data_IF_295213272655
#
_entry.id   IF_295213272655
#
_cell.length_a   1.000
_cell.length_b   1.000
_cell.length_c   1.000
_cell.angle_alpha   90.00
_cell.angle_beta   90.00
_cell.angle_gamma   90.00
#
_symmetry.space_group_name_H-M   'P 1'
#
loop_
_entity.id
_entity.type
_entity.pdbx_description
1 polymer ?
#
# COMPACT_ATOMS: atom_id res chain seq x y z
N UNK A 1 17.57 -20.82 -21.96
CA UNK A 1 16.67 -20.50 -21.04
C UNK A 1 15.92 -19.38 -21.07
N UNK A 2 14.66 -20.01 -21.46
CA UNK A 2 13.74 -18.56 -20.79
C UNK A 2 13.90 -17.39 -20.14
N UNK A 3 13.69 -16.17 -19.87
CA UNK A 3 13.96 -15.74 -19.06
C UNK A 3 12.75 -14.80 -18.91
N UNK A 4 11.80 -15.72 -18.11
CA UNK A 4 10.41 -15.56 -17.74
C UNK A 4 10.61 -14.18 -17.41
N UNK A 5 9.92 -13.29 -18.34
CA UNK A 5 9.86 -11.67 -18.01
C UNK A 5 9.18 -11.51 -16.45
N UNK A 6 9.86 -11.46 -15.89
CA UNK A 6 8.90 -10.77 -14.45
C UNK A 6 8.60 -9.60 -14.45
N UNK A 7 7.45 -9.40 -15.43
CA UNK A 7 6.62 -8.27 -16.06
C UNK A 7 5.86 -7.82 -14.92
N UNK A 8 5.12 -8.65 -13.85
CA UNK A 8 4.65 -8.19 -12.89
C UNK A 8 5.05 -8.03 -11.37
N UNK A 9 4.81 -7.20 -10.44
CA UNK A 9 5.67 -6.53 -9.57
C UNK A 9 4.86 -7.92 -8.51
N UNK A 10 5.75 -8.59 -7.29
CA UNK A 10 4.94 -9.52 -6.34
C UNK A 10 4.05 -8.85 -5.46
N UNK A 11 3.38 -9.41 -4.74
CA UNK A 11 2.18 -8.95 -3.91
C UNK A 11 2.53 -7.72 -2.79
N UNK A 12 1.91 -6.62 -3.08
CA UNK A 12 2.22 -5.78 -2.06
C UNK A 12 2.27 -6.96 -0.56
N UNK A 13 2.84 -6.15 0.28
CA UNK A 13 3.08 -6.35 1.72
C UNK A 13 3.45 -4.66 3.07
N UNK A 14 2.13 -4.96 4.04
CA UNK A 14 1.84 -3.69 4.57
C UNK A 14 2.58 -4.63 6.24
N UNK A 15 3.93 -4.27 6.37
CA UNK A 15 4.71 -4.37 7.27
C UNK A 15 4.53 -4.28 8.96
N UNK A 16 3.91 -3.09 9.20
CA UNK A 16 3.05 -2.34 10.00
C UNK A 16 2.51 -1.61 10.03
N UNK A 17 1.22 -1.27 10.92
CA UNK A 17 -0.08 -0.74 10.60
C UNK A 17 -0.04 0.35 11.99
N UNK A 18 0.36 1.14 12.04
CA UNK A 18 0.28 1.85 13.55
C UNK A 18 -0.86 2.87 13.38
N UNK A 19 -1.71 3.54 14.18
CA UNK A 19 -3.03 4.70 14.43
C UNK A 19 -2.39 5.76 15.07
N UNK A 20 -2.45 7.26 14.67
CA UNK A 20 -1.67 8.17 15.51
C UNK A 20 -3.33 9.03 16.15
N UNK A 21 -3.20 10.44 16.33
CA UNK A 21 -4.27 11.03 16.42
C UNK A 21 -4.53 11.63 14.55
N UNK A 22 -5.98 11.47 14.66
CA UNK A 22 -6.38 11.58 13.34
C UNK A 22 -5.87 10.88 11.94
N UNK A 23 -4.40 9.88 12.53
CA UNK A 23 -3.93 9.27 11.24
C UNK A 23 -3.50 7.98 11.82
N UNK A 24 -3.08 7.12 10.52
CA UNK A 24 -2.53 6.28 10.51
C UNK A 24 -1.32 6.16 9.60
N UNK A 25 -0.20 5.52 10.04
CA UNK A 25 0.98 5.22 9.63
C UNK A 25 0.84 3.47 8.76
N UNK A 26 1.28 3.98 7.59
CA UNK A 26 1.55 2.53 6.82
C UNK A 26 2.90 2.01 6.35
N UNK A 27 3.13 1.40 7.21
CA UNK A 27 4.66 0.56 6.69
C UNK A 27 4.84 -0.58 6.18
N UNK A 28 5.28 -0.22 4.98
CA UNK A 28 5.79 -0.93 3.93
C UNK A 28 6.81 -2.18 3.59
N UNK A 29 6.73 -3.36 3.58
CA UNK A 29 7.66 -4.38 3.11
C UNK A 29 8.53 -4.06 1.85
N UNK A 30 9.53 -3.66 1.55
CA UNK A 30 10.33 -3.40 0.40
C UNK A 30 10.39 -4.74 -0.68
N UNK A 31 9.90 -4.07 -1.67
CA UNK A 31 10.65 -5.25 -2.57
C UNK A 31 11.73 -4.81 -3.97
N UNK A 32 12.31 -5.70 -4.01
CA UNK A 32 13.41 -4.97 -5.01
C UNK A 32 12.57 -4.76 -6.54
N UNK A 33 13.03 -4.41 -7.75
CA UNK A 33 12.62 -3.96 -8.75
C UNK A 33 11.19 -3.70 -8.90
N UNK A 34 10.63 -2.74 -8.05
CA UNK A 34 9.52 -2.31 -8.28
C UNK A 34 9.68 -0.81 -7.80
N UNK A 35 9.06 -0.09 -9.17
CA UNK A 35 8.98 1.45 -8.94
C UNK A 35 8.38 2.25 -7.68
N UNK A 36 7.05 1.39 -7.78
CA UNK A 36 6.55 1.87 -5.93
C UNK A 36 5.61 1.21 -5.88
N UNK A 37 4.46 1.72 -4.50
CA UNK A 37 3.19 1.10 -4.15
C UNK A 37 2.08 2.44 -4.26
N UNK A 38 0.88 1.99 -4.11
CA UNK A 38 -0.01 2.62 -4.13
C UNK A 38 -0.77 1.64 -3.05
N UNK A 39 -1.06 2.94 -2.05
CA UNK A 39 -2.21 2.90 -0.81
C UNK A 39 -3.64 2.79 -0.96
N UNK A 40 -4.12 1.78 -0.70
CA UNK A 40 -5.67 2.43 -0.27
C UNK A 40 -5.93 1.80 0.90
N UNK A 41 -7.33 2.94 1.34
CA UNK A 41 -7.89 2.77 2.71
C UNK A 41 -9.86 2.42 2.09
N UNK A 42 -10.42 1.99 3.03
CA UNK A 42 -11.94 2.22 3.16
C UNK A 42 -12.00 2.04 4.74
N UNK A 43 -13.46 3.04 4.34
CA UNK A 43 -14.04 2.84 6.35
C UNK A 43 -14.77 1.49 6.67
N UNK A 44 -14.24 0.43 5.70
CA UNK A 44 -15.24 -0.59 5.79
C UNK A 44 -14.54 -1.74 5.62
N UNK A 45 -14.60 -2.95 6.08
CA UNK A 45 -14.13 -4.32 5.89
C UNK A 45 -14.54 -4.65 4.25
N UNK A 46 -16.08 -4.67 3.64
CA UNK A 46 -16.18 -4.97 2.10
C UNK A 46 -16.39 -3.54 1.20
N UNK A 47 -16.21 -2.56 2.14
CA UNK A 47 -16.40 -1.41 1.72
C UNK A 47 -15.29 -0.76 0.28
N UNK A 48 -15.98 0.19 -0.21
CA UNK A 48 -15.08 0.97 -1.77
C UNK A 48 -13.71 1.20 -0.82
N UNK A 49 -12.87 0.56 -1.71
CA UNK A 49 -11.16 0.90 -1.38
C UNK A 49 -10.76 2.06 -2.30
N UNK A 50 -10.68 3.39 -1.70
CA UNK A 50 -10.02 4.46 -2.42
C UNK A 50 -8.82 4.11 -2.18
N UNK A 51 -7.74 4.90 -3.43
CA UNK A 51 -6.37 5.57 -2.80
C UNK A 51 -6.14 6.43 -2.22
N UNK A 52 -5.44 6.07 -1.29
CA UNK A 52 -5.16 7.25 -0.47
C UNK A 52 -3.62 7.82 -0.29
N UNK A 53 -3.06 6.87 -1.09
CA UNK A 53 -1.57 7.57 -1.60
C UNK A 53 -0.82 6.64 -2.68
N UNK A 54 0.27 7.60 -3.57
CA UNK A 54 0.89 6.43 -3.89
C UNK A 54 2.23 6.97 -4.06
N UNK A 55 3.69 6.41 -3.49
CA UNK A 55 4.91 6.40 -3.25
C UNK A 55 5.69 5.47 -4.63
N UNK A 56 6.70 6.32 -4.65
CA UNK A 56 7.39 5.99 -4.93
C UNK A 56 8.69 4.76 -4.44
N UNK A 57 9.51 3.48 -4.98
CA UNK A 57 10.59 2.62 -3.90
C UNK A 57 11.37 4.35 -3.20
N UNK A 58 11.48 3.62 -1.92
CA UNK A 58 12.74 4.99 -0.79
C UNK A 58 13.39 3.60 0.11
N UNK A 59 14.61 4.64 0.60
CA UNK A 59 14.97 3.41 1.84
C UNK A 59 14.08 3.44 2.49
N UNK A 60 12.99 4.13 3.34
CA UNK A 60 11.87 4.44 3.93
C UNK A 60 10.82 4.36 3.43
N UNK A 61 10.07 3.21 3.76
CA UNK A 61 8.45 3.03 3.58
C UNK A 61 7.52 2.99 4.03
N UNK A 62 7.20 3.86 5.24
CA UNK A 62 6.66 4.49 6.04
C UNK A 62 5.74 6.02 5.64
N UNK A 63 4.34 5.55 5.21
CA UNK A 63 3.62 6.22 4.99
C UNK A 63 2.87 6.75 5.70
N UNK A 64 2.28 7.95 5.77
CA UNK A 64 1.45 8.67 6.99
C UNK A 64 -0.22 9.02 6.22
N UNK A 65 -1.10 8.55 6.24
CA UNK A 65 -2.47 9.01 6.14
C UNK A 65 -2.73 9.43 7.11
N UNK A 66 -3.07 10.89 6.51
CA UNK A 66 -4.01 12.38 7.72
C UNK A 66 -5.44 12.15 7.39
N UNK A 67 -5.93 13.12 7.94
CA UNK A 67 -7.35 13.49 7.88
C UNK A 67 -8.31 12.06 8.59
N UNK A 68 -8.25 11.43 8.65
CA UNK A 68 -8.75 10.23 9.41
C UNK A 68 -10.00 10.76 10.51
N UNK A 69 -10.92 9.61 10.72
CA UNK A 69 -11.77 10.15 11.70
C UNK A 69 -11.19 9.32 13.35
N UNK A 70 -10.58 10.10 14.39
CA UNK A 70 -10.44 9.27 15.65
C UNK A 70 -12.06 8.08 15.69
N UNK A 71 -11.55 7.25 16.44
CA UNK A 71 -12.91 6.35 17.54
C UNK A 71 -13.16 5.34 15.98
N UNK A 72 -12.70 5.32 14.84
CA UNK A 72 -12.97 4.60 13.14
C UNK A 72 -12.16 3.68 13.20
N UNK A 73 -12.78 2.79 12.76
CA UNK A 73 -11.64 1.70 12.45
C UNK A 73 -11.57 1.62 10.76
N UNK A 74 -10.03 1.51 9.99
CA UNK A 74 -10.19 1.81 8.97
C UNK A 74 -9.16 0.47 8.29
N UNK A 75 -9.18 0.40 7.11
CA UNK A 75 -9.14 -1.15 6.60
C UNK A 75 -7.80 -0.30 5.21
N UNK A 76 -6.89 -1.19 5.33
CA UNK A 76 -5.77 -0.60 3.90
C UNK A 76 -5.30 -2.13 3.55
N UNK A 77 -5.22 -1.90 2.05
CA UNK A 77 -4.69 -2.82 1.11
C UNK A 77 -3.60 -1.94 0.80
N UNK A 78 -2.18 -2.47 0.01
CA UNK A 78 -1.31 -1.67 -0.57
C UNK A 78 -0.75 -3.01 -1.92
N UNK A 79 -0.36 -2.72 -2.95
CA UNK A 79 0.03 -3.01 -4.34
C UNK A 79 1.35 -2.26 -5.00
N UNK A 80 2.21 -3.02 -4.94
CA UNK A 80 3.45 -2.57 -5.65
C UNK A 80 3.47 -2.54 -7.16
N UNK A 81 3.68 -1.47 -7.64
CA UNK A 81 3.77 -1.57 -8.93
C UNK A 81 5.20 -1.39 -9.79
N UNK A 82 5.47 -1.77 -11.47
CA UNK A 82 6.77 -1.19 -11.87
C UNK A 82 6.37 -0.80 -13.48
N UNK A 83 6.92 0.71 -13.54
CA UNK A 83 6.71 1.23 -14.46
C UNK A 83 7.95 0.49 -15.52
N UNK A 84 7.34 0.26 -16.64
CA UNK A 84 7.51 -0.80 -17.80
C UNK A 84 7.30 0.68 -18.99
N UNK A 85 8.42 1.34 -19.42
CA UNK A 85 8.33 2.19 -20.51
C UNK A 85 7.36 3.58 -19.89
N UNK A 86 6.39 3.36 -20.50
CA UNK A 86 4.78 4.48 -20.46
C UNK A 86 3.94 3.98 -19.15
N UNK A 87 4.11 2.35 -19.30
CA UNK A 87 2.99 1.76 -18.43
C UNK A 87 3.28 1.83 -17.01
N UNK A 88 2.00 1.44 -16.82
CA UNK A 88 2.34 0.84 -14.75
C UNK A 88 2.24 -0.84 -14.84
N UNK A 89 2.81 -2.04 -14.45
CA UNK A 89 2.76 -2.94 -14.11
C UNK A 89 1.88 -3.16 -12.93
N UNK A 90 0.91 -3.39 -12.41
CA UNK A 90 0.58 -3.55 -11.29
C UNK A 90 0.69 -5.00 -10.55
N UNK A 91 1.07 -5.53 -8.86
CA UNK A 91 1.31 -6.53 -8.54
C UNK A 91 -0.50 -6.28 -7.57
N UNK A 92 -0.38 -7.80 -7.04
CA UNK A 92 -1.53 -8.21 -6.59
C UNK A 92 -1.51 -7.12 -5.23
N UNK A 93 -2.90 -7.44 -5.10
CA UNK A 93 -2.87 -6.56 -3.42
C UNK A 93 -2.78 -7.31 -2.08
N UNK A 94 -2.09 -6.53 -1.17
CA UNK A 94 -1.75 -7.38 -0.14
C UNK A 94 -2.89 -8.04 1.19
N UNK A 95 -2.78 -8.41 1.64
CA UNK A 95 -3.88 -8.98 2.72
C UNK A 95 -4.25 -7.47 3.42
N UNK A 96 -5.39 -7.88 3.31
CA UNK A 96 -6.06 -6.49 3.96
C UNK A 96 -6.04 -6.12 5.56
N UNK A 97 -5.50 -5.19 6.20
CA UNK A 97 -4.83 -4.65 7.80
C UNK A 97 -5.89 -3.91 7.94
N UNK A 98 -6.35 -3.74 9.42
CA UNK A 98 -7.08 -2.98 9.78
C UNK A 98 -6.63 -2.11 11.13
N UNK A 99 -6.64 -0.80 11.40
CA UNK A 99 -6.80 0.03 12.89
C UNK A 99 -7.52 0.80 12.87
N UNK A 100 -8.38 0.74 14.06
CA UNK A 100 -8.21 1.64 14.99
C UNK A 100 -8.11 3.24 15.13
N UNK A 101 -8.40 4.40 14.50
CA UNK A 101 -7.52 5.24 15.14
C UNK A 101 -8.14 6.14 16.37
N UNK A 102 -6.72 6.71 16.20
CA UNK A 102 -6.78 7.50 17.72
C UNK A 102 -7.85 9.17 17.82
#
# INVERSE_FOLDING_TARGET
AAKKIKSVPAQGTISKLTAGKKTATVKLKKQSGVSGYEIYSAAGKKGTYKKAKAIKTSASLDVIITKLKSGKTYYFKTRAYKTVGKKKVYGAWSAIKQVKIK
#
